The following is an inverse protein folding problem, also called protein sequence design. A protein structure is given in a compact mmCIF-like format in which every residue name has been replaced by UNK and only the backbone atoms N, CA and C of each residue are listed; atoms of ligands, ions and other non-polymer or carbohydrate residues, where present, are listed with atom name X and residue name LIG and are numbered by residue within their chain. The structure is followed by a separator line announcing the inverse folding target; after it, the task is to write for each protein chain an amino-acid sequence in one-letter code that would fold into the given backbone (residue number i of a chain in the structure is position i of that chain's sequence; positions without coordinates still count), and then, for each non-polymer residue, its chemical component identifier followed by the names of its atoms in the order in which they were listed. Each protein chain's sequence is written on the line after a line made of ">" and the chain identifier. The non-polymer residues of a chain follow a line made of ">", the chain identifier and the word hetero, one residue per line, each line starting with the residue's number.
data_IF_830999033684
#
_entry.id   IF_830999033684
#
_cell.length_a   1.000
_cell.length_b   1.000
_cell.length_c   1.000
_cell.angle_alpha   90.00
_cell.angle_beta   90.00
_cell.angle_gamma   90.00
#
_symmetry.space_group_name_H-M   'P 1'
#
loop_
_entity.id
_entity.type
_entity.pdbx_description
1 polymer ?
#
# COMPACT_ATOMS: atom_id res chain seq x y z
N UNK A 1 -30.63 -10.00 -16.82
CA UNK A 1 -29.79 -10.36 -15.45
C UNK A 1 -28.39 -11.17 -15.78
N UNK A 2 -27.38 -10.86 -14.97
CA UNK A 2 -26.60 -11.72 -15.54
C UNK A 2 -26.96 -13.37 -15.33
N UNK A 3 -26.44 -14.15 -16.08
CA UNK A 3 -26.79 -15.70 -16.06
C UNK A 3 -25.86 -16.38 -14.72
N UNK A 4 -26.42 -16.97 -13.92
CA UNK A 4 -25.65 -17.85 -12.91
C UNK A 4 -26.29 -18.95 -12.74
N UNK A 5 -25.77 -20.13 -12.35
CA UNK A 5 -26.02 -21.36 -12.09
C UNK A 5 -26.88 -21.63 -10.99
N UNK A 6 -27.90 -22.44 -11.44
CA UNK A 6 -29.27 -22.30 -10.04
C UNK A 6 -28.83 -22.90 -8.78
N UNK A 7 -27.44 -23.67 -8.61
CA UNK A 7 -27.39 -24.06 -7.24
C UNK A 7 -26.11 -23.28 -6.90
N UNK A 8 -25.95 -22.01 -7.41
CA UNK A 8 -24.95 -20.74 -6.84
C UNK A 8 -25.43 -19.72 -6.22
N UNK A 9 -25.90 -20.47 -4.58
CA UNK A 9 -26.85 -19.43 -4.07
C UNK A 9 -25.78 -18.39 -3.25
N UNK A 10 -24.89 -18.18 -3.66
CA UNK A 10 -23.41 -17.45 -2.63
C UNK A 10 -23.40 -16.18 -3.22
N UNK A 11 -24.31 -15.53 -3.99
CA UNK A 11 -24.32 -13.98 -4.77
C UNK A 11 -25.57 -13.26 -5.27
N UNK A 12 -25.96 -13.29 -4.50
CA UNK A 12 -27.86 -12.36 -5.02
C UNK A 12 -27.75 -12.06 -6.65
N UNK A 13 -28.28 -11.57 -7.35
CA UNK A 13 -28.54 -11.24 -8.50
C UNK A 13 -28.32 -10.24 -8.86
N UNK A 14 -27.85 -9.63 -10.59
CA UNK A 14 -26.57 -8.41 -10.50
C UNK A 14 -27.75 -8.05 -11.72
N UNK A 15 -27.83 -7.02 -11.95
CA UNK A 15 -27.90 -6.10 -13.10
C UNK A 15 -26.98 -5.83 -14.11
N UNK A 16 -26.87 -6.29 -15.06
CA UNK A 16 -25.93 -5.38 -16.00
C UNK A 16 -26.37 -5.17 -17.30
N UNK A 17 -25.91 -4.12 -18.24
CA UNK A 17 -26.30 -4.07 -19.15
C UNK A 17 -25.15 -4.66 -20.51
N UNK A 18 -26.33 -5.35 -21.41
CA UNK A 18 -25.57 -6.20 -21.89
C UNK A 18 -25.24 -5.90 -23.31
N UNK A 19 -24.99 -4.13 -24.28
CA UNK A 19 -24.23 -3.80 -24.57
C UNK A 19 -22.42 -3.28 -23.63
N UNK A 20 -22.69 -3.63 -22.28
CA UNK A 20 -21.70 -2.89 -21.63
C UNK A 20 -20.65 -4.24 -21.60
N UNK A 21 -21.17 -4.91 -21.39
CA UNK A 21 -20.55 -6.72 -21.21
C UNK A 21 -19.79 -7.27 -23.05
N UNK A 22 -20.53 -6.63 -23.77
CA UNK A 22 -20.38 -7.42 -24.72
C UNK A 22 -19.03 -6.31 -25.41
N UNK A 23 -18.87 -4.65 -25.17
CA UNK A 23 -18.12 -3.94 -25.56
C UNK A 23 -17.06 -4.14 -24.70
N UNK A 24 -17.10 -4.93 -23.26
CA UNK A 24 -15.91 -4.71 -22.31
C UNK A 24 -14.96 -6.15 -22.75
N UNK A 25 -16.11 -6.97 -22.64
CA UNK A 25 -15.30 -8.48 -23.96
C UNK A 25 -14.56 -8.81 -24.56
N UNK A 26 -15.18 -7.74 -25.67
CA UNK A 26 -13.97 -7.28 -27.19
C UNK A 26 -13.39 -6.78 -26.53
N UNK A 27 -12.86 -5.49 -25.93
CA UNK A 27 -11.79 -4.67 -25.42
C UNK A 27 -11.24 -5.61 -25.08
N UNK A 28 -11.26 -6.60 -24.10
CA UNK A 28 -10.65 -7.69 -23.38
C UNK A 28 -9.51 -8.75 -24.66
N UNK A 29 -10.86 -8.97 -25.21
CA UNK A 29 -10.47 -9.83 -26.95
C UNK A 29 -9.38 -9.05 -27.68
N UNK A 30 -9.06 -7.94 -27.79
CA UNK A 30 -8.65 -7.50 -28.58
C UNK A 30 -7.21 -7.07 -28.00
N UNK A 31 -7.13 -6.57 -26.52
CA UNK A 31 -5.98 -6.51 -25.69
C UNK A 31 -5.00 -7.65 -25.61
N UNK A 32 -6.39 -8.74 -25.29
CA UNK A 32 -5.42 -10.10 -25.45
C UNK A 32 -5.02 -10.31 -26.60
N UNK A 33 -5.14 -10.19 -27.99
CA UNK A 33 -4.61 -10.58 -29.06
C UNK A 33 -3.90 -9.50 -29.39
N UNK A 34 -3.45 -8.49 -29.06
CA UNK A 34 -2.22 -7.08 -29.10
C UNK A 34 -1.43 -7.61 -28.20
N UNK A 35 -1.49 -8.16 -27.17
CA UNK A 35 -0.21 -8.81 -25.68
C UNK A 35 0.18 -9.99 -26.37
N UNK A 36 -0.24 -11.05 -27.08
CA UNK A 36 0.14 -12.11 -27.49
C UNK A 36 1.18 -11.74 -28.73
N UNK A 37 2.21 -11.56 -28.72
CA UNK A 37 2.98 -11.24 -29.63
C UNK A 37 2.90 -12.68 -30.44
N UNK A 38 3.29 -12.43 -31.79
CA UNK A 38 3.06 -13.85 -32.74
C UNK A 38 3.94 -14.74 -32.25
N UNK A 39 4.03 -16.19 -32.12
CA UNK A 39 4.99 -16.96 -31.23
C UNK A 39 6.40 -17.60 -32.28
N UNK A 40 7.62 -16.80 -31.97
CA UNK A 40 8.79 -16.67 -32.66
C UNK A 40 9.75 -17.05 -31.34
N UNK A 41 9.76 -18.66 -31.82
CA UNK A 41 10.42 -19.16 -30.83
C UNK A 41 12.39 -18.75 -31.28
N UNK A 42 12.49 -18.17 -31.76
CA UNK A 42 13.95 -17.78 -32.05
C UNK A 42 14.22 -16.50 -32.52
N UNK A 43 13.35 -15.53 -31.81
CA UNK A 43 13.77 -13.97 -32.17
C UNK A 43 14.29 -13.26 -30.66
N UNK A 44 15.39 -12.95 -30.42
CA UNK A 44 16.39 -12.68 -29.97
C UNK A 44 15.13 -11.53 -29.02
N UNK A 45 14.36 -11.42 -27.94
CA UNK A 45 13.76 -10.60 -27.42
C UNK A 45 14.41 -9.13 -27.03
N UNK A 46 15.74 -9.28 -27.30
CA UNK A 46 16.61 -8.19 -26.75
C UNK A 46 16.74 -7.45 -27.91
N UNK A 47 15.96 -5.66 -27.82
CA UNK A 47 16.30 -4.85 -29.04
C UNK A 47 17.17 -4.26 -28.44
N UNK A 48 17.79 -3.76 -29.60
CA UNK A 48 19.07 -2.85 -29.28
C UNK A 48 18.86 -1.71 -28.49
N UNK A 49 17.14 -1.27 -28.30
CA UNK A 49 16.31 -0.22 -27.64
C UNK A 49 16.57 -0.24 -25.89
N UNK A 50 16.37 -1.68 -25.79
CA UNK A 50 16.29 -2.46 -24.59
C UNK A 50 17.64 -2.28 -23.89
N UNK A 51 18.87 -2.07 -24.36
CA UNK A 51 20.06 -2.02 -23.49
C UNK A 51 19.89 -0.70 -23.19
N UNK A 52 19.91 0.30 -23.57
CA UNK A 52 19.93 2.23 -23.38
C UNK A 52 19.29 2.06 -22.09
N UNK A 53 17.91 1.30 -22.44
CA UNK A 53 16.91 1.54 -20.62
C UNK A 53 16.74 0.44 -20.18
N UNK A 54 17.97 -0.09 -19.21
CA UNK A 54 17.48 -1.24 -18.40
C UNK A 54 16.39 -1.18 -17.70
N UNK A 55 15.22 -2.31 -18.36
CA UNK A 55 14.16 -2.22 -18.36
C UNK A 55 14.29 -3.50 -17.21
N UNK A 56 14.15 -3.49 -15.98
CA UNK A 56 13.65 -5.32 -15.12
C UNK A 56 12.94 -5.95 -15.97
N UNK A 57 13.42 -7.11 -16.45
CA UNK A 57 12.08 -7.95 -17.40
C UNK A 57 11.91 -9.54 -15.98
N UNK A 58 10.49 -8.94 -15.43
CA UNK A 58 10.45 -9.61 -14.31
C UNK A 58 10.02 -11.28 -14.91
N UNK A 59 10.98 -11.99 -13.84
CA UNK A 59 11.28 -13.40 -14.09
C UNK A 59 9.76 -13.99 -14.81
N UNK A 60 8.57 -13.73 -14.69
CA UNK A 60 7.10 -14.25 -14.85
C UNK A 60 6.16 -13.27 -14.87
N UNK A 61 6.87 -12.27 -15.98
CA UNK A 61 5.85 -11.27 -16.54
C UNK A 61 4.59 -11.82 -17.40
N UNK A 62 4.36 -13.13 -17.90
CA UNK A 62 3.22 -13.50 -18.36
C UNK A 62 2.16 -14.02 -17.50
N UNK A 63 2.56 -13.78 -16.63
CA UNK A 63 1.36 -14.19 -14.87
C UNK A 63 1.59 -13.20 -14.29
N UNK A 64 1.88 -12.10 -14.26
CA UNK A 64 1.53 -11.12 -13.33
C UNK A 64 0.20 -10.16 -13.45
N UNK A 65 -0.39 -10.75 -14.46
CA UNK A 65 -1.65 -10.16 -14.98
C UNK A 65 -2.63 -10.98 -14.81
N UNK A 66 -2.58 -12.03 -14.19
CA UNK A 66 -3.75 -13.06 -13.73
C UNK A 66 -3.94 -13.16 -12.22
N UNK A 67 -2.57 -12.69 -11.48
CA UNK A 67 -2.14 -13.02 -10.34
C UNK A 67 -3.06 -11.78 -8.89
N UNK A 68 -3.16 -10.71 -9.89
CA UNK A 68 -4.32 -9.75 -9.16
C UNK A 68 -5.68 -9.52 -9.45
N UNK A 69 -6.02 -10.56 -10.51
CA UNK A 69 -7.59 -10.75 -11.09
C UNK A 69 -7.89 -9.71 -11.92
N UNK A 70 -9.07 -9.43 -12.70
CA UNK A 70 -9.62 -8.27 -13.19
C UNK A 70 -10.72 -7.86 -11.90
N UNK A 71 -9.94 -6.86 -11.96
CA UNK A 71 -10.84 -6.04 -10.64
C UNK A 71 -12.48 -5.91 -11.36
N UNK A 72 -13.49 -6.45 -11.27
CA UNK A 72 -14.87 -6.29 -11.05
C UNK A 72 -15.36 -5.13 -11.37
N UNK A 73 -15.83 -4.13 -11.64
CA UNK A 73 -16.78 -2.73 -11.58
C UNK A 73 -17.57 -2.62 -11.37
N UNK A 74 -18.22 -3.38 -9.84
CA UNK A 74 -20.00 -3.69 -9.51
C UNK A 74 -20.19 -2.42 -8.48
N UNK A 75 -21.35 -1.97 -8.27
CA UNK A 75 -21.20 -1.04 -7.57
C UNK A 75 -22.86 -1.34 -6.63
N UNK A 76 -23.26 -1.57 -5.77
CA UNK A 76 -24.38 -1.95 -5.00
C UNK A 76 -25.30 -0.31 -4.67
N UNK A 77 -26.33 -0.81 -5.03
CA UNK A 77 -27.57 0.60 -4.63
C UNK A 77 -28.19 0.29 -3.62
N UNK A 78 -28.32 1.50 -3.06
CA UNK A 78 -29.03 1.68 -1.48
C UNK A 78 -30.68 1.88 -1.61
N UNK A 79 -31.42 1.84 -0.97
CA UNK A 79 -32.73 2.10 -0.95
C UNK A 79 -33.51 3.02 -1.47
N UNK A 80 -32.83 4.05 -1.81
CA UNK A 80 -32.95 5.10 -2.58
C UNK A 80 -32.61 5.17 -3.66
N UNK A 81 -32.33 4.05 -4.71
CA UNK A 81 -31.71 3.61 -5.97
C UNK A 81 -30.52 4.53 -6.08
N UNK A 82 -29.97 5.32 -5.59
CA UNK A 82 -28.62 6.13 -6.04
C UNK A 82 -27.24 4.98 -5.54
N UNK A 83 -26.39 5.30 -6.13
CA UNK A 83 -25.26 4.06 -5.88
C UNK A 83 -24.20 4.35 -4.30
N UNK A 84 -23.94 3.18 -4.02
CA UNK A 84 -23.05 3.12 -2.62
C UNK A 84 -22.46 4.31 -3.46
N UNK A 85 -21.61 5.61 -2.81
CA UNK A 85 -20.74 6.31 -3.00
C UNK A 85 -19.43 6.17 -1.89
N UNK A 86 -19.46 5.39 -0.96
CA UNK A 86 -18.66 4.52 0.14
C UNK A 86 -17.03 4.64 -0.34
N UNK A 87 -17.27 3.63 -1.55
CA UNK A 87 -16.21 3.21 -2.40
C UNK A 87 -15.71 4.62 -3.10
N UNK A 88 -16.32 5.40 -3.84
CA UNK A 88 -15.75 6.36 -4.73
C UNK A 88 -15.09 7.50 -3.50
N UNK A 89 -16.09 7.38 -2.16
CA UNK A 89 -15.22 8.73 -1.03
C UNK A 89 -14.43 8.01 -0.49
N UNK A 90 -13.90 6.84 -0.47
CA UNK A 90 -12.79 6.24 0.30
C UNK A 90 -11.88 6.33 -0.91
N UNK A 91 -11.67 5.88 -2.24
CA UNK A 91 -10.66 6.66 -3.07
C UNK A 91 -10.28 8.13 -2.61
N UNK A 92 -11.13 9.06 -3.08
CA UNK A 92 -10.80 10.21 -2.81
C UNK A 92 -10.61 10.34 -1.27
N UNK A 93 -10.25 10.26 -0.22
CA UNK A 93 -10.22 9.84 0.54
C UNK A 93 -8.26 9.33 0.47
N UNK A 94 -8.19 8.18 0.14
CA UNK A 94 -7.06 8.26 0.23
C UNK A 94 -6.40 9.02 -1.06
N UNK A 95 -6.23 9.60 -2.34
CA UNK A 95 -5.86 10.57 -3.05
C UNK A 95 -5.50 11.81 -2.27
N UNK A 96 -6.65 12.37 -1.11
CA UNK A 96 -6.45 13.41 -0.65
C UNK A 96 -5.09 13.16 0.20
N UNK A 97 -5.11 12.10 1.10
CA UNK A 97 -4.24 11.66 2.10
C UNK A 97 -2.77 11.73 1.44
N UNK A 98 -2.42 10.80 -0.02
CA UNK A 98 -1.30 10.97 -0.48
C UNK A 98 -1.12 12.61 -1.04
N UNK A 99 -1.86 13.01 -1.50
CA UNK A 99 -1.20 14.73 -1.50
C UNK A 99 -0.91 15.10 -0.82
N UNK A 100 -1.30 14.89 0.47
CA UNK A 100 -1.26 15.63 1.91
C UNK A 100 0.36 14.87 2.36
N UNK A 101 0.38 14.23 1.93
CA UNK A 101 1.73 13.49 2.24
C UNK A 101 3.02 13.28 1.31
N UNK A 102 2.07 14.23 -0.14
CA UNK A 102 3.12 14.23 -1.15
C UNK A 102 4.42 15.31 -0.65
N UNK A 103 5.14 15.11 -0.97
CA UNK A 103 6.70 16.39 -0.98
C UNK A 103 6.99 16.29 -1.78
N UNK A 104 6.47 17.69 -2.55
CA UNK A 104 7.57 17.85 -4.20
C UNK A 104 9.15 18.51 -3.70
N UNK A 105 9.72 17.61 -4.26
CA UNK A 105 11.32 18.22 -4.62
C UNK A 105 11.28 19.18 -5.48
N UNK A 106 11.17 20.42 -5.42
CA UNK A 106 11.67 21.41 -5.83
C UNK A 106 13.32 22.11 -5.92
N UNK A 107 14.22 21.64 -6.72
CA UNK A 107 15.58 21.83 -6.62
C UNK A 107 15.62 23.26 -7.33
N UNK A 108 16.65 23.85 -6.65
CA UNK A 108 17.26 25.02 -7.61
C UNK A 108 17.47 24.75 -8.70
N UNK A 109 17.79 25.45 -9.57
CA UNK A 109 18.30 25.29 -11.21
C UNK A 109 19.91 25.17 -10.67
N UNK A 110 20.02 24.06 -11.81
CA UNK A 110 21.67 23.74 -11.58
C UNK A 110 22.25 24.18 -11.91
N UNK A 111 22.86 25.23 -11.45
CA UNK A 111 24.65 26.36 -11.80
C UNK A 111 25.77 25.63 -12.17
N UNK A 112 26.17 26.04 -12.84
CA UNK A 112 27.73 25.57 -13.24
C UNK A 112 28.40 25.71 -11.93
N UNK A 113 29.29 24.75 -11.12
CA UNK A 113 30.10 25.07 -9.61
C UNK A 113 30.73 25.96 -10.01
N UNK A 114 30.83 27.02 -9.30
CA UNK A 114 32.32 28.19 -9.70
C UNK A 114 33.59 27.82 -8.45
N UNK A 115 34.54 28.14 -9.18
CA UNK A 115 35.64 27.81 -8.45
C UNK A 115 35.92 28.75 -6.98
N UNK A 116 35.47 29.80 -6.97
CA UNK A 116 35.41 30.67 -6.17
C UNK A 116 33.98 30.82 -5.36
N UNK A 117 33.83 31.27 -4.11
CA UNK A 117 32.19 32.34 -3.65
C UNK A 117 32.49 33.55 -4.14
N UNK A 118 31.54 34.22 -4.18
CA UNK A 118 31.06 35.66 -4.28
C UNK A 118 31.51 36.75 -2.66
N UNK A 119 31.35 37.60 -2.96
CA UNK A 119 31.19 38.51 -1.94
C UNK A 119 30.04 38.16 -1.24
N UNK A 120 28.92 38.44 -2.06
CA UNK A 120 27.57 38.21 -1.30
C UNK A 120 27.04 36.94 -0.46
N UNK A 121 27.65 35.71 -0.95
CA UNK A 121 27.75 34.57 -0.66
C UNK A 121 28.54 34.25 0.56
N UNK A 122 29.48 35.12 0.71
CA UNK A 122 30.72 35.04 1.78
C UNK A 122 29.95 35.68 2.95
N UNK A 123 29.14 36.33 2.86
CA UNK A 123 28.20 37.17 3.77
C UNK A 123 27.59 35.95 4.89
N UNK A 124 26.79 35.16 4.33
CA UNK A 124 25.83 33.91 4.52
C UNK A 124 26.56 32.40 5.37
N UNK A 125 27.69 32.76 5.78
CA UNK A 125 28.28 32.02 6.47
C UNK A 125 28.22 32.49 7.48
N UNK A 126 27.33 31.59 8.56
CA UNK A 126 27.30 31.96 10.41
C UNK A 126 28.29 31.09 11.12
N UNK A 127 29.12 31.92 11.73
CA UNK A 127 30.32 31.64 12.76
C UNK A 127 29.04 30.29 13.45
N UNK A 128 29.63 29.31 13.34
CA UNK A 128 28.82 28.15 14.87
C UNK A 128 29.33 28.42 15.71
N UNK A 129 28.64 28.74 16.26
CA UNK A 129 28.44 28.72 18.59
C UNK A 129 29.17 27.46 18.39
N UNK A 130 29.83 27.51 19.96
CA UNK A 130 30.55 26.19 20.22
C UNK A 130 28.84 25.52 21.19
N UNK A 131 28.36 24.54 21.43
CA UNK A 131 27.25 24.00 21.85
C UNK A 131 27.70 23.72 23.39
N UNK A 132 26.98 24.54 24.11
CA UNK A 132 27.36 24.07 25.56
C UNK A 132 26.41 23.17 25.48
N UNK A 133 27.29 21.91 26.02
CA UNK A 133 26.92 20.78 26.97
C UNK A 133 26.50 20.45 28.04
N UNK A 134 25.01 20.35 28.08
CA UNK A 134 24.33 20.21 28.81
C UNK A 134 23.92 18.91 29.83
N UNK A 135 25.08 19.00 30.94
CA UNK A 135 25.00 18.28 32.26
C UNK A 135 23.86 17.92 32.35
N UNK A 136 23.94 16.19 32.29
CA UNK A 136 23.01 15.85 32.91
C UNK A 136 23.12 15.63 34.71
N UNK A 137 22.97 16.02 35.60
CA UNK A 137 22.79 15.36 36.62
C UNK A 137 22.85 14.39 37.21
N UNK A 138 23.82 13.88 37.65
CA UNK A 138 23.79 11.99 38.08
C UNK A 138 22.93 12.16 39.37
N UNK A 139 21.75 11.70 39.60
CA UNK A 139 20.88 10.71 39.74
C UNK A 139 21.79 10.46 41.31
N UNK A 140 21.57 10.55 42.44
CA UNK A 140 21.80 10.29 43.62
C UNK A 140 22.01 8.61 44.01
N UNK A 141 22.98 8.33 44.66
CA UNK A 141 23.19 6.66 44.38
C UNK A 141 21.95 5.86 44.68
N UNK A 142 21.54 5.00 44.18
CA UNK A 142 19.91 4.18 44.73
C UNK A 142 20.79 3.30 46.49
N UNK A 143 20.02 3.67 47.13
CA UNK A 143 20.19 2.81 48.46
C UNK A 143 19.76 1.53 48.25
N UNK A 144 19.36 0.61 48.98
CA UNK A 144 19.64 -0.61 49.36
C UNK A 144 17.86 -0.55 49.59
N UNK A 145 17.12 -0.03 50.78
CA UNK A 145 15.96 0.26 50.94
C UNK A 145 15.13 0.74 49.47
N UNK A 146 15.20 1.53 48.59
CA UNK A 146 14.62 1.75 47.80
C UNK A 146 13.78 0.43 46.83
N UNK A 147 14.57 -0.80 46.70
CA UNK A 147 14.61 -1.54 46.07
C UNK A 147 13.21 -2.66 46.19
N UNK A 148 12.17 -2.74 46.38
CA UNK A 148 11.01 -3.27 45.86
C UNK A 148 11.56 -4.91 45.50
N UNK A 149 10.92 -5.68 46.38
CA UNK A 149 11.13 -7.49 45.97
C UNK A 149 10.71 -7.82 44.78
N UNK A 150 11.17 -8.22 43.63
CA UNK A 150 10.46 -8.51 42.60
C UNK A 150 9.42 -9.89 42.21
N UNK A 151 8.83 -10.25 43.33
CA UNK A 151 7.56 -11.41 43.56
C UNK A 151 6.77 -10.25 43.23
N UNK A 152 6.27 -9.05 43.55
CA UNK A 152 5.21 -8.34 43.40
C UNK A 152 4.41 -7.85 41.66
N UNK A 153 5.34 -7.79 41.05
CA UNK A 153 5.51 -7.83 39.50
C UNK A 153 4.97 -8.93 38.84
N UNK A 154 5.45 -9.80 39.09
CA UNK A 154 5.05 -10.78 38.30
C UNK A 154 3.65 -11.58 38.40
N UNK A 155 2.44 -11.64 38.98
CA UNK A 155 1.53 -11.74 39.45
C UNK A 155 0.35 -11.35 38.61
N UNK A 156 0.42 -9.82 37.65
CA UNK A 156 -0.83 -9.08 37.49
C UNK A 156 -0.69 -9.50 35.76
N UNK A 157 0.06 -10.22 35.53
CA UNK A 157 0.15 -10.52 33.64
C UNK A 157 -0.52 -12.16 33.36
N UNK A 158 -0.97 -13.04 34.68
CA UNK A 158 -1.51 -13.77 33.65
C UNK A 158 -3.13 -14.64 34.75
N UNK A 159 -3.92 -13.47 34.05
CA UNK A 159 -5.39 -13.82 34.17
C UNK A 159 -6.36 -13.11 33.40
N UNK A 160 -5.92 -13.73 31.55
CA UNK A 160 -7.04 -13.52 30.87
C UNK A 160 -7.92 -14.76 30.47
N UNK A 161 -9.10 -14.87 30.43
CA UNK A 161 -9.97 -15.97 29.91
C UNK A 161 -9.16 -16.56 28.77
N UNK A 162 -9.58 -17.98 28.94
CA UNK A 162 -9.14 -19.39 28.34
C UNK A 162 -10.50 -19.85 27.39
N UNK A 163 -10.36 -20.34 26.48
CA UNK A 163 -11.90 -20.60 25.44
C UNK A 163 -12.33 -21.99 25.98
N UNK A 164 -13.54 -22.02 26.03
CA UNK A 164 -14.40 -23.15 26.28
C UNK A 164 -13.84 -24.32 25.76
N UNK A 165 -14.48 -25.50 26.29
CA UNK A 165 -14.78 -27.35 25.48
C UNK A 165 -16.00 -27.49 26.82
N UNK A 166 -17.28 -27.36 26.57
CA UNK A 166 -17.49 -28.87 26.43
C UNK A 166 -17.41 -29.89 27.21
N UNK A 167 -18.60 -30.05 27.78
CA UNK A 167 -19.65 -31.36 27.36
C UNK A 167 -20.69 -31.51 28.77
N UNK A 168 -22.06 -31.66 27.91
CA UNK A 168 -23.14 -31.76 29.04
C UNK A 168 -23.20 -32.99 30.48
N UNK A 169 -23.89 -32.81 30.84
CA UNK A 169 -24.46 -34.20 31.86
C UNK A 169 -25.49 -33.49 32.90
N UNK A 170 -26.73 -34.00 32.26
CA UNK A 170 -27.90 -34.27 33.21
C UNK A 170 -28.19 -33.82 34.47
N UNK A 171 -29.44 -32.84 34.32
CA UNK A 171 -30.71 -33.14 35.24
C UNK A 171 -30.62 -33.67 37.08
N UNK A 172 -30.87 -32.30 37.59
CA UNK A 172 -32.13 -33.17 38.52
C UNK A 172 -32.83 -32.13 38.43
#
# INVERSE_FOLDING_TARGET
>A
WEDKGVLEEKGGDVLVNVNMVDTEKAKKNVELRKKKPEYKPYEEEESVDDMVVFKHKGVLSKYDEEIEGERKKSFKLDSVGMADGSRERELQNIRDSLQIRAQSLDLPNLHLASEYYTPEEMTTFKKTTRRVKKIRKKEKPVKAEDLLPLASRAASRISGPGPGAGVNGERL
#
